data_IF_640426796329
#
_entry.id   IF_640426796329
#
_cell.length_a   1.000
_cell.length_b   1.000
_cell.length_c   1.000
_cell.angle_alpha   90.00
_cell.angle_beta   90.00
_cell.angle_gamma   90.00
#
_symmetry.space_group_name_H-M   'P 1'
#
loop_
_entity.id
_entity.type
_entity.pdbx_description
1 polymer ?
#
# COMPACT_ATOMS: atom_id res chain seq x y z
N UNK A 1 -3.42 2.94 -13.85
CA UNK A 1 -2.36 1.73 -14.27
C UNK A 1 -1.36 2.40 -13.96
N UNK A 2 -0.92 1.28 -12.28
CA UNK A 2 1.03 1.48 -12.36
C UNK A 2 1.16 2.92 -12.21
N UNK A 3 1.19 4.11 -12.05
CA UNK A 3 1.43 5.25 -11.55
C UNK A 3 0.95 5.41 -10.08
N UNK A 4 1.48 4.54 -9.35
CA UNK A 4 1.51 5.12 -7.80
C UNK A 4 2.75 5.41 -7.45
N UNK A 5 2.90 6.76 -6.40
CA UNK A 5 4.61 7.03 -6.19
C UNK A 5 4.56 5.86 -5.94
N UNK A 6 4.72 4.54 -5.39
CA UNK A 6 5.04 4.05 -4.18
C UNK A 6 5.47 2.70 -4.85
N UNK A 7 5.04 2.36 -6.41
CA UNK A 7 5.52 1.19 -7.15
C UNK A 7 6.45 2.25 -8.31
N UNK A 8 7.74 2.54 -8.36
CA UNK A 8 8.58 3.16 -9.38
C UNK A 8 9.34 1.97 -9.98
N UNK A 9 9.98 2.60 -10.93
CA UNK A 9 11.48 1.85 -11.35
C UNK A 9 12.76 3.33 -10.66
N UNK A 10 13.54 2.64 -10.40
CA UNK A 10 14.56 3.50 -9.62
C UNK A 10 15.81 2.53 -10.79
N UNK A 11 16.59 3.01 -11.65
CA UNK A 11 17.60 2.72 -12.26
C UNK A 11 17.27 1.29 -13.10
N UNK A 12 16.13 1.58 -13.82
CA UNK A 12 15.36 0.22 -14.03
C UNK A 12 15.15 -0.83 -13.52
N UNK A 13 15.13 -0.75 -12.22
CA UNK A 13 14.40 -1.81 -10.99
C UNK A 13 13.38 -1.28 -10.88
N UNK A 14 12.30 -2.34 -10.81
CA UNK A 14 11.01 -1.70 -9.98
C UNK A 14 10.85 -2.30 -8.48
N UNK A 15 10.72 -0.79 -7.79
CA UNK A 15 10.94 -0.56 -6.26
C UNK A 15 9.28 -0.59 -5.92
N UNK A 16 9.50 -1.39 -4.86
CA UNK A 16 8.45 -0.64 -3.66
C UNK A 16 8.80 0.24 -2.76
N UNK A 17 8.33 1.45 -2.66
CA UNK A 17 8.76 2.37 -1.88
C UNK A 17 10.65 2.85 -2.19
N UNK A 18 11.26 2.88 -1.71
CA UNK A 18 12.99 2.04 -1.42
C UNK A 18 13.50 0.53 -1.54
N UNK A 19 12.33 -0.35 -2.18
CA UNK A 19 12.77 -1.85 -1.34
C UNK A 19 12.84 -2.20 -2.86
N UNK A 20 13.39 -2.94 -3.43
CA UNK A 20 13.66 -3.32 -4.88
C UNK A 20 12.83 -4.67 -4.57
N UNK A 21 11.98 -5.02 -5.80
CA UNK A 21 11.13 -5.84 -5.80
C UNK A 21 11.60 -7.46 -6.04
N UNK A 22 13.48 -7.46 -6.94
CA UNK A 22 14.10 -8.84 -7.25
C UNK A 22 14.68 -9.00 -6.33
N UNK A 23 14.70 -8.10 -5.65
CA UNK A 23 15.44 -9.18 -3.92
C UNK A 23 14.73 -9.74 -2.94
N UNK A 24 13.29 -9.07 -2.99
CA UNK A 24 11.96 -9.87 -2.55
C UNK A 24 11.68 -10.70 -3.18
N UNK A 25 11.59 -11.00 -4.37
CA UNK A 25 11.66 -12.35 -4.72
C UNK A 25 12.77 -13.14 -5.14
N UNK A 26 14.07 -12.94 -5.07
CA UNK A 26 14.63 -13.90 -4.41
C UNK A 26 14.61 -14.15 -3.13
N UNK A 27 14.71 -13.26 -2.26
CA UNK A 27 14.67 -13.93 -0.62
C UNK A 27 13.07 -14.67 -0.25
N UNK A 28 12.18 -14.37 -0.81
CA UNK A 28 10.93 -14.75 -0.06
C UNK A 28 10.00 -16.01 -1.48
N UNK A 29 10.96 -16.18 -2.49
CA UNK A 29 10.29 -16.96 -3.72
C UNK A 29 8.85 -16.24 -4.73
N UNK A 30 8.50 -16.60 -5.28
CA UNK A 30 7.44 -16.21 -6.11
C UNK A 30 6.55 -17.65 -6.08
N UNK A 31 4.80 -17.12 -6.27
CA UNK A 31 4.64 -16.21 -6.53
C UNK A 31 4.91 -14.66 -5.32
N UNK A 32 4.18 -13.75 -5.21
CA UNK A 32 5.02 -13.03 -4.04
C UNK A 32 3.56 -11.57 -3.93
N UNK A 33 3.02 -11.54 -3.12
CA UNK A 33 2.35 -9.98 -3.16
C UNK A 33 3.15 -9.14 -2.35
N UNK A 34 3.18 -8.17 -2.56
CA UNK A 34 3.96 -6.54 -2.10
C UNK A 34 2.70 -5.68 -1.59
N UNK A 35 2.68 -5.25 -0.70
CA UNK A 35 1.81 -3.83 -0.52
C UNK A 35 2.96 -2.77 0.56
N UNK A 36 2.38 -1.32 -0.41
CA UNK A 36 3.23 -0.34 0.29
C UNK A 36 2.39 -0.03 1.58
N UNK A 37 2.82 0.00 2.72
CA UNK A 37 2.28 0.78 3.69
C UNK A 37 2.18 2.33 3.51
N UNK A 38 2.87 3.21 2.90
CA UNK A 38 2.98 4.33 2.97
C UNK A 38 1.49 4.55 1.46
N UNK A 39 1.57 3.62 1.10
CA UNK A 39 0.29 3.58 -0.34
C UNK A 39 -1.21 3.64 0.44
N UNK A 40 -1.53 2.90 1.57
CA UNK A 40 -2.21 2.40 2.16
C UNK A 40 -2.62 3.83 3.26
N UNK A 41 -1.65 4.45 3.69
CA UNK A 41 -2.17 5.40 5.24
C UNK A 41 -1.92 6.51 4.28
N UNK A 42 -1.23 6.61 2.75
CA UNK A 42 -2.22 7.90 2.27
C UNK A 42 -3.13 7.83 1.41
N UNK A 43 -3.56 6.83 1.32
CA UNK A 43 -4.87 6.98 0.74
C UNK A 43 -6.22 6.95 1.47
N UNK A 44 -5.80 6.28 3.18
CA UNK A 44 -6.78 6.62 4.04
C UNK A 44 -6.89 7.47 4.35
N UNK A 45 -5.79 8.59 5.00
CA UNK A 45 -5.64 9.77 5.10
C UNK A 45 -6.44 11.12 3.99
N UNK A 46 -6.14 10.64 2.56
CA UNK A 46 -7.41 11.40 1.85
C UNK A 46 -8.15 11.02 1.78
N UNK A 47 -8.68 10.44 2.32
CA UNK A 47 -9.89 10.00 2.74
C UNK A 47 -10.84 10.45 3.30
N UNK A 48 -10.04 10.18 5.01
CA UNK A 48 -10.27 11.48 6.03
C UNK A 48 -10.52 12.76 5.89
N UNK A 49 -9.89 13.36 5.39
CA UNK A 49 -9.48 14.71 4.72
C UNK A 49 -10.59 15.16 3.65
N UNK A 50 -11.02 14.35 2.48
CA UNK A 50 -12.00 15.01 1.89
C UNK A 50 -13.71 14.84 2.71
N UNK A 51 -13.77 14.51 3.63
CA UNK A 51 -14.63 13.91 4.58
C UNK A 51 -14.46 15.04 5.84
N UNK A 52 -13.82 15.48 6.26
CA UNK A 52 -13.29 16.04 7.25
C UNK A 52 -14.06 17.03 7.75
N UNK A 53 -15.33 18.00 6.83
CA UNK A 53 -16.19 18.87 6.93
C UNK A 53 -17.55 17.90 8.01
N UNK A 54 -17.39 16.67 7.81
CA UNK A 54 -18.65 16.09 8.25
C UNK A 54 -18.37 15.09 9.59
N UNK A 55 -19.67 14.89 10.26
CA UNK A 55 -19.09 14.13 11.51
C UNK A 55 -19.33 12.62 11.03
N UNK A 56 -18.53 11.88 10.66
CA UNK A 56 -17.95 10.86 10.30
C UNK A 56 -17.24 9.63 10.60
N UNK A 57 -17.17 8.27 10.42
CA UNK A 57 -16.44 7.35 10.85
C UNK A 57 -16.45 5.96 10.10
N UNK A 58 -14.93 6.24 9.47
CA UNK A 58 -14.34 5.29 8.49
C UNK A 58 -14.49 3.78 8.86
N UNK A 59 -14.95 2.60 8.18
CA UNK A 59 -14.93 1.49 8.28
C UNK A 59 -14.35 1.22 6.88
N UNK A 60 -12.74 0.24 7.05
CA UNK A 60 -12.64 -0.20 5.92
C UNK A 60 -13.20 -1.33 6.12
N UNK A 61 -13.61 -2.01 4.74
CA UNK A 61 -14.04 -3.31 4.28
C UNK A 61 -13.00 -3.96 4.34
N UNK A 62 -12.73 -5.28 5.24
CA UNK A 62 -11.90 -6.62 5.60
C UNK A 62 -11.84 -7.43 4.41
N UNK A 63 -13.21 -7.80 3.81
CA UNK A 63 -13.38 -8.64 2.89
C UNK A 63 -12.07 -8.08 1.88
N UNK A 64 -11.74 -6.73 1.33
CA UNK A 64 -10.71 -6.11 0.15
C UNK A 64 -9.63 -6.89 0.93
N UNK A 65 -9.12 -6.88 1.49
CA UNK A 65 -7.91 -7.55 2.45
C UNK A 65 -7.55 -7.51 3.96
N UNK A 66 -7.48 -9.00 4.34
CA UNK A 66 -8.11 -9.36 5.56
C UNK A 66 -6.26 -9.24 6.29
N UNK A 67 -5.61 -9.14 5.74
CA UNK A 67 -3.78 -9.41 6.31
C UNK A 67 -3.96 -8.44 8.20
N UNK A 68 -3.54 -8.75 8.15
CA UNK A 68 -3.18 -8.56 10.07
C UNK A 68 -2.39 -7.11 10.46
N UNK A 69 -1.68 -7.34 9.04
CA UNK A 69 -0.82 -6.09 9.40
C UNK A 69 -1.07 -4.39 8.52
N UNK A 70 -1.89 -5.45 7.51
CA UNK A 70 -2.53 -4.50 6.67
C UNK A 70 -3.64 -3.67 7.50
N UNK A 71 -4.77 -4.70 8.59
CA UNK A 71 -5.71 -4.11 9.19
C UNK A 71 -5.45 -2.77 10.63
N UNK A 72 -3.83 -3.49 10.82
CA UNK A 72 -3.60 -2.72 12.25
C UNK A 72 -2.79 -1.61 11.18
N UNK A 73 -2.34 -1.14 10.01
CA UNK A 73 -2.15 -0.22 9.25
C UNK A 73 -3.31 0.93 9.25
N UNK A 74 -4.14 0.88 9.38
CA UNK A 74 -5.10 1.78 9.01
C UNK A 74 -5.52 2.13 10.26
#
# INVERSE_FOLDING_TARGET
MLDSHFFSFSDGTLCCESVRLDELAAQFGTPLFVTSRQSLVSQYRAFEEAFASLPHFTCYSVKANFNLSVIRAL
#
